data_IF_236965870353
#
_entry.id   IF_236965870353
#
_cell.length_a   1.000
_cell.length_b   1.000
_cell.length_c   1.000
_cell.angle_alpha   90.00
_cell.angle_beta   90.00
_cell.angle_gamma   90.00
#
_symmetry.space_group_name_H-M   'P 1'
#
loop_
_entity.id
_entity.type
_entity.pdbx_description
1 polymer ?
#
# COMPACT_ATOMS: atom_id res chain seq x y z
N UNK A 1 -24.76 -23.19 1.68
CA UNK A 1 -23.54 -22.47 1.46
C UNK A 1 -22.59 -23.15 2.36
N UNK A 2 -21.24 -23.82 2.29
CA UNK A 2 -20.20 -23.80 3.35
C UNK A 2 -19.40 -22.85 3.64
N UNK A 3 -19.68 -22.65 4.87
CA UNK A 3 -19.10 -21.44 5.10
C UNK A 3 -17.23 -21.80 5.47
N UNK A 4 -16.53 -20.78 4.76
CA UNK A 4 -15.00 -21.31 4.39
C UNK A 4 -14.54 -20.76 5.74
N UNK A 5 -14.11 -22.11 6.00
CA UNK A 5 -13.08 -22.32 7.55
C UNK A 5 -12.14 -21.35 7.51
N UNK A 6 -12.36 -20.70 8.72
CA UNK A 6 -11.64 -20.07 9.02
C UNK A 6 -10.23 -20.33 9.67
N UNK A 7 -9.18 -20.11 8.69
CA UNK A 7 -7.32 -20.62 9.45
C UNK A 7 -7.04 -20.64 10.51
N UNK A 8 -6.78 -21.73 11.33
CA UNK A 8 -6.22 -21.96 12.36
C UNK A 8 -5.41 -21.79 12.79
N UNK A 9 -4.62 -20.83 13.44
CA UNK A 9 -3.54 -20.13 13.45
C UNK A 9 -3.05 -20.91 14.85
N UNK A 10 -2.55 -21.71 15.47
CA UNK A 10 -2.44 -22.86 16.07
C UNK A 10 -1.33 -21.96 17.22
N UNK A 11 -1.51 -20.83 18.50
CA UNK A 11 -0.74 -20.73 19.04
C UNK A 11 0.03 -21.44 20.11
N UNK A 12 0.92 -21.71 19.94
CA UNK A 12 2.19 -22.34 20.88
C UNK A 12 3.60 -21.67 21.25
N UNK A 13 3.58 -21.26 21.85
CA UNK A 13 5.48 -20.28 22.02
C UNK A 13 6.81 -21.77 21.57
N UNK A 14 6.99 -21.62 20.48
CA UNK A 14 7.93 -22.81 20.21
C UNK A 14 8.72 -21.22 18.75
N UNK A 15 9.82 -21.73 18.99
CA UNK A 15 11.19 -21.04 18.03
C UNK A 15 11.04 -20.57 17.05
N UNK A 16 10.85 -19.21 16.46
CA UNK A 16 9.88 -18.77 14.95
C UNK A 16 10.39 -19.52 14.11
N UNK A 17 9.65 -20.55 13.45
CA UNK A 17 9.55 -21.41 12.72
C UNK A 17 8.99 -20.52 11.46
N UNK A 18 10.30 -20.01 10.40
CA UNK A 18 9.76 -19.63 9.16
C UNK A 18 8.48 -19.46 8.53
N UNK A 19 7.30 -18.77 8.48
CA UNK A 19 5.92 -19.39 7.89
C UNK A 19 6.50 -20.02 6.61
N UNK A 20 5.41 -20.83 6.40
CA UNK A 20 5.92 -21.36 4.80
C UNK A 20 4.84 -20.90 4.28
N UNK A 21 5.10 -19.78 3.16
CA UNK A 21 4.64 -19.10 2.53
C UNK A 21 3.63 -19.97 1.27
N UNK A 22 2.81 -20.27 1.62
CA UNK A 22 1.80 -21.46 0.66
C UNK A 22 1.61 -20.73 -0.17
N UNK A 23 0.80 -21.46 -1.42
CA UNK A 23 0.15 -20.72 -2.59
C UNK A 23 -0.42 -20.22 -1.95
N UNK A 24 -1.98 -20.24 -1.67
CA UNK A 24 -3.18 -19.74 -0.55
C UNK A 24 -2.41 -18.29 -0.06
N UNK A 25 -1.55 -18.35 0.76
CA UNK A 25 -0.79 -17.25 1.13
C UNK A 25 -0.93 -16.01 0.75
N UNK A 26 0.33 -16.45 -1.05
CA UNK A 26 0.40 -15.83 -2.20
C UNK A 26 -1.07 -14.93 -2.54
N UNK A 27 -1.95 -15.95 -2.79
CA UNK A 27 -3.06 -15.34 -3.63
C UNK A 27 -3.76 -14.34 -2.54
N UNK A 28 -3.83 -14.49 -1.45
CA UNK A 28 -4.38 -13.92 -0.73
C UNK A 28 -3.75 -12.01 -0.25
N UNK A 29 -2.08 -12.22 -0.40
CA UNK A 29 -1.58 -11.35 -0.82
C UNK A 29 -1.52 -10.36 -1.74
N UNK A 30 -2.03 -11.03 -3.19
CA UNK A 30 -2.40 -10.59 -4.14
C UNK A 30 -3.98 -9.88 -4.24
N UNK A 31 -4.68 -10.88 -3.48
CA UNK A 31 -6.00 -10.05 -3.52
C UNK A 31 -5.98 -8.99 -2.60
N UNK A 32 -5.36 -8.86 -1.60
CA UNK A 32 -5.04 -7.70 -0.52
C UNK A 32 -4.63 -6.28 -1.45
N UNK A 33 -3.57 -6.95 -2.29
CA UNK A 33 -2.54 -5.63 -3.20
C UNK A 33 -4.31 -4.73 -4.16
N UNK A 34 -4.94 -6.05 -4.50
CA UNK A 34 -6.03 -5.54 -5.49
C UNK A 34 -7.23 -4.73 -5.07
N UNK A 35 -7.53 -5.01 -3.65
CA UNK A 35 -8.37 -4.07 -3.18
C UNK A 35 -8.09 -2.99 -2.50
N UNK A 36 -6.83 -3.08 -2.36
CA UNK A 36 -6.14 -1.72 -1.83
C UNK A 36 -6.13 -0.46 -3.24
N UNK A 37 -5.54 -1.27 -4.08
CA UNK A 37 -5.72 -0.44 -5.57
C UNK A 37 -7.30 -0.30 -5.98
N UNK A 38 -8.44 -0.73 -6.02
CA UNK A 38 -9.32 -0.76 -5.92
C UNK A 38 -10.24 0.18 -5.28
N UNK A 39 -9.84 0.46 -3.83
CA UNK A 39 -10.09 1.42 -2.61
C UNK A 39 -9.85 2.45 -3.01
N UNK A 40 -8.64 2.90 -3.39
CA UNK A 40 -8.05 4.20 -4.22
C UNK A 40 -8.85 4.27 -5.71
N UNK A 41 -8.43 3.82 -6.62
CA UNK A 41 -9.26 3.67 -7.72
C UNK A 41 -10.81 4.47 -7.75
N UNK A 42 -11.42 3.47 -6.60
CA UNK A 42 -12.61 4.02 -6.53
C UNK A 42 -12.78 5.39 -5.43
N UNK A 43 -11.94 6.18 -5.77
CA UNK A 43 -12.13 7.20 -4.55
C UNK A 43 -12.65 7.26 -2.99
N UNK A 44 -12.59 5.96 -2.87
CA UNK A 44 -12.99 5.65 -1.10
C UNK A 44 -11.73 6.11 -0.56
N UNK A 45 -11.12 7.02 0.09
CA UNK A 45 -9.99 7.78 0.60
C UNK A 45 -11.12 6.86 1.70
N UNK A 46 -11.84 7.77 2.71
CA UNK A 46 -12.01 7.49 4.06
C UNK A 46 -12.21 5.71 4.51
N UNK A 47 -11.48 4.87 3.13
CA UNK A 47 -11.47 3.07 3.74
C UNK A 47 -9.95 2.98 3.86
N UNK A 48 -8.98 3.75 2.74
CA UNK A 48 -7.23 3.74 2.71
C UNK A 48 -6.68 3.63 4.16
N UNK A 49 -7.18 4.21 5.24
CA UNK A 49 -6.68 3.72 6.51
C UNK A 49 -6.75 2.18 7.32
N UNK A 50 -7.60 1.46 6.99
CA UNK A 50 -8.37 0.34 7.06
C UNK A 50 -7.35 -0.57 6.66
N UNK A 51 -6.43 -0.07 5.67
CA UNK A 51 -5.44 -1.18 5.10
C UNK A 51 -4.65 -1.41 6.15
N UNK A 52 -3.76 -0.73 7.03
CA UNK A 52 -3.09 -0.61 7.73
C UNK A 52 -3.08 -0.96 9.53
N UNK A 53 -2.23 -0.97 10.40
CA UNK A 53 -2.46 -0.93 11.68
C UNK A 53 -2.04 0.16 11.99
N UNK A 54 -2.86 -0.09 12.79
CA UNK A 54 -2.77 1.80 13.66
C UNK A 54 -1.53 2.54 14.04
N UNK A 55 -0.50 1.65 14.43
CA UNK A 55 0.71 2.23 14.66
C UNK A 55 1.54 1.28 13.20
N UNK A 56 1.54 2.33 12.40
CA UNK A 56 2.02 2.08 10.85
C UNK A 56 2.90 3.06 10.04
N UNK A 57 3.50 2.76 8.68
CA UNK A 57 4.62 3.94 8.44
C UNK A 57 4.05 3.67 6.95
N UNK A 58 3.77 4.96 6.06
CA UNK A 58 3.32 5.27 4.81
C UNK A 58 4.26 5.73 4.69
N UNK A 59 4.96 5.74 3.12
CA UNK A 59 5.93 6.70 2.47
C UNK A 59 6.15 6.40 1.07
N UNK A 60 5.81 7.80 0.69
CA UNK A 60 6.30 8.12 -0.98
C UNK A 60 7.82 8.70 -1.14
N UNK A 61 8.58 7.91 -1.78
CA UNK A 61 9.71 8.59 -1.83
C UNK A 61 10.37 8.11 -3.53
N UNK A 62 11.58 8.65 -3.29
CA UNK A 62 12.26 8.07 -4.85
C UNK A 62 13.52 7.42 -5.02
N UNK A 63 13.99 7.22 -5.85
CA UNK A 63 15.41 6.06 -5.72
C UNK A 63 16.06 6.72 -4.96
N UNK A 64 16.26 7.88 -5.37
CA UNK A 64 17.74 8.78 -4.91
C UNK A 64 17.06 8.98 -3.14
N UNK A 65 16.43 8.97 -2.56
CA UNK A 65 15.65 9.67 -1.68
C UNK A 65 15.79 8.89 -0.86
N UNK A 66 15.33 7.48 -1.43
CA UNK A 66 15.39 6.42 -0.03
C UNK A 66 17.09 6.26 -0.11
N UNK A 67 17.89 6.59 -0.35
CA UNK A 67 19.39 6.11 -0.21
C UNK A 67 19.42 7.47 0.88
N UNK A 68 19.25 8.88 0.72
CA UNK A 68 19.29 9.17 1.90
C UNK A 68 18.88 9.54 3.15
N UNK A 69 17.74 8.51 3.12
CA UNK A 69 17.49 8.57 4.49
C UNK A 69 15.62 9.21 4.32
N UNK A 70 14.36 8.96 5.63
CA UNK A 70 13.37 9.26 5.42
C UNK A 70 12.96 10.68 5.69
N UNK A 71 14.16 11.67 6.16
CA UNK A 71 13.30 12.98 5.97
C UNK A 71 13.63 13.83 4.62
N UNK A 72 13.80 13.23 3.52
CA UNK A 72 14.09 13.21 1.89
C UNK A 72 12.68 12.47 1.59
N UNK A 73 11.74 12.09 2.26
CA UNK A 73 10.66 11.72 1.44
C UNK A 73 9.86 12.58 0.36
N UNK A 74 8.76 12.38 -0.01
CA UNK A 74 7.94 13.45 -0.72
C UNK A 74 6.53 13.28 0.27
N UNK A 75 6.64 11.89 1.21
CA UNK A 75 5.44 11.74 1.83
C UNK A 75 5.70 10.84 3.24
N UNK A 76 5.26 11.08 4.35
CA UNK A 76 5.83 10.67 5.32
C UNK A 76 4.64 10.33 6.45
N UNK A 77 3.70 9.50 6.50
CA UNK A 77 2.72 9.11 7.47
C UNK A 77 3.40 8.17 8.70
N UNK A 78 3.27 8.31 9.91
CA UNK A 78 3.99 7.67 11.04
C UNK A 78 2.56 6.46 11.88
N UNK A 79 1.61 6.85 11.35
CA UNK A 79 0.12 6.54 12.04
C UNK A 79 -0.71 6.34 11.07
N UNK A 80 -1.64 5.83 11.19
CA UNK A 80 -3.38 5.50 11.07
C UNK A 80 -4.46 7.22 11.12
N UNK A 81 -3.82 7.87 12.11
CA UNK A 81 -4.15 9.33 12.87
C UNK A 81 -3.65 10.07 11.30
N UNK A 82 -2.57 10.27 11.31
CA UNK A 82 -1.69 11.01 9.87
C UNK A 82 -2.19 10.76 9.04
N UNK A 83 -2.60 9.58 8.71
CA UNK A 83 -3.97 9.30 6.85
C UNK A 83 -5.00 10.00 6.97
N UNK A 84 -6.02 9.88 8.51
CA UNK A 84 -6.80 10.66 8.17
C UNK A 84 -6.54 12.26 8.14
N UNK A 85 -5.70 12.71 8.92
CA UNK A 85 -5.17 14.16 8.84
C UNK A 85 -5.04 14.26 7.06
N UNK A 86 -4.56 13.55 6.91
CA UNK A 86 -4.40 14.24 5.15
C UNK A 86 -5.18 13.60 4.50
N UNK A 87 -6.24 12.66 4.72
CA UNK A 87 -7.27 12.84 3.92
C UNK A 87 -8.09 14.00 4.45
N UNK A 88 -8.60 14.42 5.20
CA UNK A 88 -9.14 15.48 5.70
C UNK A 88 -8.21 17.19 4.90
N UNK A 89 -7.03 17.13 5.07
CA UNK A 89 -6.19 18.00 4.40
C UNK A 89 -6.36 17.69 2.47
N UNK A 90 -6.51 16.53 1.98
CA UNK A 90 -7.27 16.70 0.38
C UNK A 90 -7.86 17.11 0.32
N UNK A 91 -9.57 16.67 0.87
CA UNK A 91 -10.68 17.45 0.81
C UNK A 91 -10.71 18.81 0.98
N UNK A 92 -9.98 19.14 1.48
CA UNK A 92 -9.99 21.13 1.66
C UNK A 92 -8.65 21.59 0.72
N UNK A 93 -7.82 20.97 -0.38
CA UNK A 93 -7.24 21.34 -1.28
C UNK A 93 -7.91 22.14 -2.63
N UNK A 94 -7.62 23.61 -2.56
CA UNK A 94 -8.46 24.03 -4.00
C UNK A 94 -7.61 23.61 -4.91
N UNK A 95 -6.10 23.30 -5.06
CA UNK A 95 -5.17 22.27 -6.00
C UNK A 95 -5.80 21.05 -6.61
N UNK A 96 -6.99 20.84 -6.16
CA UNK A 96 -7.54 19.25 -6.60
C UNK A 96 -8.66 19.82 -7.57
N UNK A 97 -8.20 19.01 -9.07
CA UNK A 97 -8.59 18.76 -9.67
C UNK A 97 -9.06 17.14 -10.23
N UNK A 98 -10.46 17.45 -9.93
CA UNK A 98 -11.04 15.86 -9.95
C UNK A 98 -10.80 15.07 -11.34
N UNK A 99 -10.29 13.95 -10.77
CA UNK A 99 -9.73 12.68 -11.54
C UNK A 99 -10.13 11.50 -11.71
N UNK A 100 -9.83 10.61 -12.73
CA UNK A 100 -9.50 9.07 -12.39
C UNK A 100 -8.52 8.63 -12.38
N UNK A 101 -8.22 7.65 -11.45
CA UNK A 101 -6.95 6.96 -10.98
C UNK A 101 -7.29 5.38 -11.75
N UNK A 102 -6.05 4.62 -12.15
CA UNK A 102 -5.95 3.38 -12.37
C UNK A 102 -4.46 2.57 -11.94
N UNK A 103 -4.74 2.36 -10.95
CA UNK A 103 -3.45 1.33 -10.48
C UNK A 103 -3.36 0.05 -11.11
N UNK A 104 -1.87 -0.43 -11.98
CA UNK A 104 -1.50 -2.01 -12.07
C UNK A 104 -1.00 -2.10 -11.04
N UNK A 105 -1.15 -3.35 -10.24
CA UNK A 105 -0.27 -3.91 -9.20
C UNK A 105 0.32 -5.29 -10.02
N UNK A 106 1.80 -5.94 -10.14
CA UNK A 106 2.09 -6.46 -10.94
C UNK A 106 3.73 -7.15 -10.16
N UNK A 107 4.34 -8.34 -10.54
CA UNK A 107 5.78 -8.49 -10.03
C UNK A 107 5.41 -9.13 -8.38
N UNK A 108 4.73 -9.37 -7.82
CA UNK A 108 4.66 -9.74 -6.71
C UNK A 108 5.79 -10.57 -6.04
N UNK A 109 6.70 -10.00 -5.01
CA UNK A 109 7.70 -11.20 -4.39
C UNK A 109 7.19 -10.97 -3.13
N UNK A 110 7.04 -12.42 -2.62
CA UNK A 110 6.48 -12.38 -1.14
C UNK A 110 7.81 -13.29 -0.29
N UNK A 111 7.98 -12.65 0.59
CA UNK A 111 9.00 -13.53 1.48
C UNK A 111 8.72 -13.45 2.85
N UNK A 112 8.09 -14.65 3.59
CA UNK A 112 8.33 -14.29 5.03
C UNK A 112 9.43 -13.96 5.73
N UNK A 113 8.34 -13.20 7.04
CA UNK A 113 9.71 -12.58 7.82
C UNK A 113 9.56 -13.50 8.81
N UNK A 114 10.17 -12.73 9.83
CA UNK A 114 9.90 -13.41 11.54
C UNK A 114 8.61 -13.28 11.82
N UNK A 115 7.99 -14.32 12.59
CA UNK A 115 6.75 -13.88 13.29
C UNK A 115 5.52 -14.09 12.54
N UNK A 116 4.80 -12.97 12.67
CA UNK A 116 2.98 -13.16 11.44
C UNK A 116 3.00 -12.27 10.59
N UNK A 117 4.71 -11.82 10.46
CA UNK A 117 4.76 -10.65 9.32
C UNK A 117 5.19 -11.16 8.20
N UNK A 118 4.91 -10.61 6.78
CA UNK A 118 5.60 -10.78 5.54
C UNK A 118 6.24 -9.71 5.10
N UNK A 119 7.64 -9.77 3.94
CA UNK A 119 7.55 -8.92 3.00
C UNK A 119 7.44 -8.92 1.73
N UNK A 120 6.91 -8.15 1.12
CA UNK A 120 6.41 -8.17 0.02
C UNK A 120 6.92 -6.79 -1.03
N UNK A 121 7.19 -7.80 -2.18
CA UNK A 121 7.54 -6.47 -3.02
C UNK A 121 6.55 -6.05 -4.25
N UNK A 122 6.29 -5.61 -4.74
CA UNK A 122 5.26 -5.44 -6.53
C UNK A 122 6.07 -4.14 -7.30
N UNK A 123 5.60 -4.31 -8.13
CA UNK A 123 5.84 -3.07 -9.18
C UNK A 123 4.32 -2.16 -9.42
N UNK A 124 3.96 -1.41 -9.55
CA UNK A 124 3.06 -0.79 -9.34
C UNK A 124 3.13 0.45 -11.04
N UNK A 125 2.31 0.91 -11.64
CA UNK A 125 1.76 1.63 -12.28
C UNK A 125 0.56 2.83 -12.24
N UNK A 126 0.41 3.84 -12.57
CA UNK A 126 -0.76 4.59 -11.93
C UNK A 126 -1.15 5.83 -13.65
N UNK A 127 -2.46 5.60 -14.10
CA UNK A 127 -2.95 6.10 -15.13
C UNK A 127 -3.60 7.15 -14.40
N UNK A 128 -3.88 8.07 -14.82
CA UNK A 128 -4.58 9.41 -14.74
C UNK A 128 -5.54 9.71 -15.60
N UNK A 129 -6.71 9.75 -15.78
CA UNK A 129 -7.68 10.13 -16.88
C UNK A 129 -8.42 11.39 -15.81
N UNK A 130 -7.96 12.32 -16.95
CA UNK A 130 -9.12 13.80 -16.11
C UNK A 130 -10.46 13.53 -17.25
N UNK A 131 -11.59 14.73 -16.78
CA UNK A 131 -12.92 14.98 -18.01
C UNK A 131 -12.49 15.12 -19.30
N UNK A 132 -12.96 14.40 -20.22
CA UNK A 132 -12.97 14.73 -21.15
C UNK A 132 -11.58 14.78 -22.13
N UNK A 133 -10.33 14.29 -21.39
CA UNK A 133 -9.21 13.53 -21.99
C UNK A 133 -8.85 12.50 -21.69
N UNK A 134 -7.69 12.19 -22.30
CA UNK A 134 -7.30 10.83 -22.60
C UNK A 134 -6.44 10.33 -21.17
N UNK A 135 -6.27 9.23 -21.08
CA UNK A 135 -5.64 8.36 -20.00
C UNK A 135 -4.19 8.77 -20.17
N UNK A 136 -3.10 9.49 -19.29
CA UNK A 136 -2.17 9.46 -19.24
C UNK A 136 -1.19 8.66 -18.04
N UNK A 137 -0.19 8.49 -18.26
CA UNK A 137 0.79 7.60 -17.24
C UNK A 137 1.25 9.07 -16.41
N UNK A 138 0.72 8.65 -14.88
CA UNK A 138 0.89 9.59 -13.61
C UNK A 138 2.38 9.28 -13.29
N UNK A 139 2.19 8.01 -12.64
CA UNK A 139 3.85 7.67 -11.77
C UNK A 139 4.06 6.12 -12.10
N UNK A 140 5.16 5.14 -12.17
CA UNK A 140 5.47 4.43 -11.63
C UNK A 140 6.54 3.92 -10.65
N UNK A 141 6.75 2.85 -10.58
CA UNK A 141 7.42 2.39 -9.17
C UNK A 141 7.58 1.07 -8.54
N UNK A 142 8.18 1.22 -7.58
CA UNK A 142 7.87 -0.42 -7.03
C UNK A 142 7.05 0.08 -5.27
N UNK A 143 6.43 -0.72 -4.38
CA UNK A 143 5.79 -0.97 -3.55
C UNK A 143 7.09 -2.12 -2.76
N UNK A 144 7.37 -1.47 -1.07
CA UNK A 144 8.53 -2.24 -0.39
C UNK A 144 8.04 -2.30 0.35
N UNK A 145 7.25 -3.27 1.45
CA UNK A 145 5.69 -3.23 2.16
C UNK A 145 6.07 -4.47 3.01
N UNK A 146 5.69 -4.48 4.68
CA UNK A 146 5.90 -4.90 5.42
C UNK A 146 4.38 -5.41 5.84
N UNK A 147 3.77 -6.32 5.65
CA UNK A 147 2.21 -7.08 5.74
C UNK A 147 2.42 -7.52 7.19
N UNK A 148 1.57 -7.95 8.21
CA UNK A 148 1.42 -8.30 9.31
C UNK A 148 -0.26 -9.02 9.29
N UNK A 149 -0.35 -9.99 10.05
CA UNK A 149 -1.69 -10.79 10.41
C UNK A 149 -1.90 -10.09 11.33
N UNK A 150 -3.35 -9.44 11.20
CA UNK A 150 -4.06 -9.03 12.85
C UNK A 150 -5.34 -9.54 12.62
N UNK A 151 -5.71 -10.19 13.45
CA UNK A 151 -7.22 -11.08 13.42
C UNK A 151 -8.03 -11.50 12.43
N UNK A 152 -7.04 -12.38 11.97
CA UNK A 152 -6.94 -13.09 10.65
C UNK A 152 -7.18 -12.39 9.44
N UNK A 153 -6.46 -11.39 9.14
CA UNK A 153 -6.59 -10.20 7.85
C UNK A 153 -5.33 -9.59 7.91
N UNK A 154 -4.66 -9.19 6.60
CA UNK A 154 -3.43 -8.72 6.27
C UNK A 154 -3.79 -7.44 6.50
N UNK A 155 -2.68 -6.33 6.90
CA UNK A 155 -2.82 -4.97 6.96
C UNK A 155 -0.99 -4.70 6.81
N UNK A 156 -1.04 -3.20 6.30
CA UNK A 156 0.75 -2.60 5.75
C UNK A 156 0.67 -2.33 7.55
N UNK A 157 1.83 -2.75 7.57
CA UNK A 157 2.78 -2.48 8.83
C UNK A 157 3.48 -1.12 8.15
N UNK A 158 4.35 -1.47 7.19
CA UNK A 158 4.84 0.15 6.66
C UNK A 158 4.23 -0.59 5.23
N UNK A 159 4.14 0.62 4.66
CA UNK A 159 4.40 0.63 3.00
C UNK A 159 5.26 1.91 2.58
N UNK A 160 5.97 1.07 1.51
CA UNK A 160 6.78 2.06 0.93
C UNK A 160 7.19 2.42 -0.46
N UNK A 161 6.39 3.47 -0.82
CA UNK A 161 6.30 3.64 -2.43
C UNK A 161 7.61 4.26 -2.97
N UNK A 162 8.49 3.99 -3.67
CA UNK A 162 9.82 3.94 -4.49
C UNK A 162 9.16 4.62 -5.61
N UNK A 163 9.03 6.42 -6.20
CA UNK A 163 9.13 6.33 -8.04
C UNK A 163 10.26 5.93 -8.55
N UNK A 164 10.24 5.65 -10.01
CA UNK A 164 11.07 5.21 -10.60
C UNK A 164 11.64 6.66 -11.18
N UNK A 165 11.05 7.63 -11.09
CA UNK A 165 11.49 9.33 -11.86
C UNK A 165 11.93 10.14 -9.88
N UNK A 166 13.29 10.66 -9.98
CA UNK A 166 13.31 11.11 -8.95
C UNK A 166 12.90 12.74 -9.31
N UNK A 167 11.80 12.71 -10.17
CA UNK A 167 11.36 14.26 -10.34
C UNK A 167 10.06 14.00 -9.79
N UNK A 168 9.43 14.52 -8.82
CA UNK A 168 8.26 14.36 -8.17
C UNK A 168 7.02 15.09 -9.01
N UNK A 169 5.64 14.34 -9.52
CA UNK A 169 4.76 14.91 -9.80
C UNK A 169 4.32 16.31 -8.86
N UNK A 170 3.92 17.36 -10.07
CA UNK A 170 3.39 18.61 -8.75
C UNK A 170 2.05 18.48 -8.36
N UNK A 171 1.14 17.38 -8.57
CA UNK A 171 -0.12 17.08 -8.12
C UNK A 171 -0.22 15.31 -7.40
N UNK A 172 1.14 15.37 -6.84
CA UNK A 172 0.95 13.68 -5.62
C UNK A 172 0.14 14.02 -4.83
N UNK A 173 -1.12 14.25 -4.78
CA UNK A 173 -1.71 14.68 -3.34
C UNK A 173 -2.49 13.65 -3.14
N UNK A 174 -2.90 12.91 -3.87
CA UNK A 174 -3.56 11.11 -3.35
C UNK A 174 -2.69 10.32 -3.05
N UNK A 175 -2.90 9.39 -2.26
CA UNK A 175 -2.21 7.95 -2.05
C UNK A 175 -2.18 6.90 -3.23
N UNK A 176 -1.01 6.53 -2.95
CA UNK A 176 -0.40 5.67 -4.35
C UNK A 176 -0.39 4.09 -3.90
#
# INVERSE_FOLDING_TARGET
MPERGAVAYIGGGMPAEKAVLTAELRLDVQEFYARYAECLDGGRLQQWPEFFLEACVYRITTRRNLRLGPDQDLVSLSSRTAMFDRIVAIGQSEDYEPHMQRHTVSGFRIQAASGQELRAQANFQILRTFPEQRSEHFVSGSYNDRIAVAAGRLHFREKICVLDSDVAPTSLVYPI
#
